data_IF_623143218258
#
_entry.id   IF_623143218258
#
_cell.length_a   1.000
_cell.length_b   1.000
_cell.length_c   1.000
_cell.angle_alpha   90.00
_cell.angle_beta   90.00
_cell.angle_gamma   90.00
#
_symmetry.space_group_name_H-M   'P 1'
#
loop_
_entity.id
_entity.type
_entity.pdbx_description
1 polymer ?
#
# COMPACT_ATOMS: atom_id res chain seq x y z
N UNK A 1 -36.96 23.66 50.45
CA UNK A 1 -37.04 22.96 49.53
C UNK A 1 -36.82 23.66 48.10
N UNK A 2 -36.25 22.72 47.48
CA UNK A 2 -35.70 22.33 46.30
C UNK A 2 -35.42 23.77 44.94
N UNK A 3 -34.35 23.90 44.12
CA UNK A 3 -34.20 23.24 43.64
C UNK A 3 -32.65 22.91 42.97
N UNK A 4 -32.25 22.07 43.15
CA UNK A 4 -30.94 21.43 42.39
C UNK A 4 -29.79 21.89 40.65
N UNK A 5 -29.12 22.75 40.45
CA UNK A 5 -28.33 23.34 39.52
C UNK A 5 -28.56 22.23 38.28
N UNK A 6 -29.38 22.96 37.10
CA UNK A 6 -29.35 22.27 35.77
C UNK A 6 -28.25 21.55 35.33
N UNK A 7 -27.89 20.68 35.07
CA UNK A 7 -26.80 19.86 34.22
C UNK A 7 -26.45 20.74 33.05
N UNK A 8 -24.88 20.78 32.58
CA UNK A 8 -24.74 21.34 31.25
C UNK A 8 -25.20 20.55 29.98
N UNK A 9 -25.73 21.13 28.99
CA UNK A 9 -26.10 20.75 27.53
C UNK A 9 -25.53 19.41 26.52
N UNK A 10 -24.11 19.43 27.68
CA UNK A 10 -23.12 18.83 26.81
C UNK A 10 -22.63 19.20 25.07
N UNK A 11 -21.71 18.70 24.99
CA UNK A 11 -21.02 19.49 23.79
C UNK A 11 -21.21 18.32 22.21
N UNK A 12 -21.90 18.55 21.28
CA UNK A 12 -21.71 18.03 19.81
C UNK A 12 -20.22 17.87 19.47
N UNK A 13 -19.87 17.05 19.20
CA UNK A 13 -18.67 16.51 18.23
C UNK A 13 -18.67 16.24 16.81
N UNK A 14 -18.51 17.29 15.60
CA UNK A 14 -18.48 17.35 14.47
C UNK A 14 -17.43 16.67 13.81
N UNK A 15 -17.27 15.76 13.03
CA UNK A 15 -15.95 15.81 12.29
C UNK A 15 -16.49 15.14 10.95
N UNK A 16 -15.75 15.78 10.26
CA UNK A 16 -16.39 15.78 8.90
C UNK A 16 -15.44 16.14 7.49
N UNK A 17 -15.21 15.07 6.38
CA UNK A 17 -14.00 15.39 5.67
C UNK A 17 -14.31 17.01 4.73
N UNK A 18 -15.45 17.48 5.04
CA UNK A 18 -15.79 18.63 4.35
C UNK A 18 -15.94 19.79 5.52
N UNK A 19 -15.20 20.49 6.00
CA UNK A 19 -15.59 21.47 6.63
C UNK A 19 -16.85 21.94 6.60
N UNK A 20 -17.63 22.09 5.43
CA UNK A 20 -18.86 22.88 5.06
C UNK A 20 -19.82 21.80 5.32
N UNK A 21 -19.90 21.09 5.13
CA UNK A 21 -20.65 20.08 5.64
C UNK A 21 -21.93 19.99 5.94
N UNK A 22 -20.96 20.56 7.68
CA UNK A 22 -22.28 21.17 8.51
C UNK A 22 -23.05 22.16 8.40
N UNK A 23 -22.79 22.58 7.29
CA UNK A 23 -23.47 24.72 7.37
C UNK A 23 -25.40 24.20 7.35
N UNK A 24 -25.73 22.89 7.20
CA UNK A 24 -27.12 22.55 6.78
C UNK A 24 -27.94 21.41 7.68
N UNK A 25 -26.72 21.41 8.95
CA UNK A 25 -27.16 20.58 9.83
C UNK A 25 -27.23 21.25 11.80
N UNK A 26 -28.59 21.25 11.30
CA UNK A 26 -29.51 21.99 12.71
C UNK A 26 -29.38 21.67 13.63
N UNK A 27 -28.19 21.37 14.75
CA UNK A 27 -28.15 20.75 16.16
C UNK A 27 -28.12 21.87 17.05
N UNK A 28 -29.69 21.20 17.83
CA UNK A 28 -29.81 21.62 19.21
C UNK A 28 -28.06 21.38 20.47
N UNK A 29 -28.23 22.43 20.89
CA UNK A 29 -26.20 22.44 21.72
C UNK A 29 -25.44 23.00 21.23
N UNK A 30 -24.29 23.26 22.22
CA UNK A 30 -23.46 23.42 21.23
C UNK A 30 -22.20 22.87 20.53
N UNK A 31 -21.73 23.24 19.41
CA UNK A 31 -20.86 21.94 18.82
C UNK A 31 -19.63 22.47 18.73
N UNK A 32 -18.56 21.60 18.44
CA UNK A 32 -17.42 21.56 18.15
C UNK A 32 -16.99 20.68 17.09
N UNK A 33 -15.97 21.36 16.42
CA UNK A 33 -15.08 20.81 15.02
C UNK A 33 -13.98 19.70 15.44
N UNK A 34 -13.86 18.98 15.21
CA UNK A 34 -12.30 18.06 15.13
C UNK A 34 -11.46 18.74 14.31
N UNK A 35 -10.35 18.99 14.70
CA UNK A 35 -9.27 19.26 13.71
C UNK A 35 -8.56 18.72 12.60
N UNK A 36 -8.67 17.33 13.21
CA UNK A 36 -8.07 16.10 12.65
C UNK A 36 -8.61 14.85 12.54
N UNK A 37 -9.28 14.80 11.09
CA UNK A 37 -9.76 13.54 10.87
C UNK A 37 -8.76 12.66 9.92
N UNK A 38 -8.21 11.27 9.94
CA UNK A 38 -7.33 10.24 9.16
C UNK A 38 -9.20 9.61 8.25
N UNK A 39 -9.07 10.21 7.29
CA UNK A 39 -9.95 9.24 6.14
C UNK A 39 -8.65 8.55 5.01
N UNK A 40 -9.23 7.24 4.74
CA UNK A 40 -7.99 6.65 3.93
C UNK A 40 -8.44 7.37 2.74
N UNK A 41 -7.43 7.52 1.58
CA UNK A 41 -7.68 8.37 0.14
C UNK A 41 -9.26 7.46 -0.80
N UNK A 42 -9.55 7.78 -1.22
CA UNK A 42 -10.40 6.86 -2.17
C UNK A 42 -9.79 5.89 -2.94
N UNK A 43 -8.44 6.55 -3.47
CA UNK A 43 -7.93 5.60 -3.98
C UNK A 43 -6.48 5.08 -3.10
N UNK A 44 -6.24 4.25 -2.27
CA UNK A 44 -5.10 3.51 -1.83
C UNK A 44 -4.51 2.73 -2.72
N UNK A 45 -3.21 3.69 -3.37
CA UNK A 45 -2.07 3.17 -3.68
C UNK A 45 -1.51 1.65 -3.09
N UNK A 46 -1.25 0.75 -4.77
CA UNK A 46 -0.86 -0.75 -4.40
C UNK A 46 -0.08 -1.21 -5.27
N UNK A 47 1.48 -1.45 -4.74
CA UNK A 47 1.95 -2.24 -5.70
C UNK A 47 2.27 -3.93 -5.84
N UNK A 48 2.13 -4.08 -6.71
CA UNK A 48 2.08 -5.47 -7.30
C UNK A 48 3.23 -6.16 -8.01
N UNK A 49 3.34 -7.26 -7.75
CA UNK A 49 4.40 -8.18 -8.38
C UNK A 49 3.65 -9.10 -8.94
N UNK A 50 3.92 -8.73 -10.56
CA UNK A 50 3.29 -8.70 -11.39
C UNK A 50 3.88 -10.18 -13.00
N UNK A 51 5.54 -10.61 -12.52
CA UNK A 51 5.73 -11.55 -12.78
C UNK A 51 7.11 -11.38 -12.32
N UNK A 52 7.53 -12.99 -11.75
CA UNK A 52 8.45 -13.38 -11.32
C UNK A 52 8.77 -14.87 -12.08
N UNK A 53 10.20 -14.80 -12.22
CA UNK A 53 10.85 -16.14 -13.05
C UNK A 53 9.94 -16.50 -14.22
N UNK A 54 9.69 -16.02 -15.00
CA UNK A 54 8.78 -16.04 -16.28
C UNK A 54 7.67 -16.93 -15.77
N UNK A 55 6.84 -16.62 -14.64
CA UNK A 55 5.45 -17.18 -13.76
C UNK A 55 4.92 -15.21 -13.94
N UNK A 56 3.56 -15.68 -14.74
CA UNK A 56 2.47 -14.25 -14.94
C UNK A 56 1.99 -14.03 -13.42
N UNK A 57 1.80 -13.07 -12.64
CA UNK A 57 0.98 -13.13 -11.13
C UNK A 57 -0.15 -12.52 -11.57
N UNK A 58 -1.50 -12.53 -11.13
CA UNK A 58 -2.44 -11.74 -11.60
C UNK A 58 -2.49 -10.77 -10.10
N UNK A 59 -3.01 -9.34 -10.80
CA UNK A 59 -2.83 -8.17 -10.30
C UNK A 59 -3.56 -8.54 -9.16
N UNK A 60 -3.75 -8.11 -7.68
CA UNK A 60 -4.31 -8.43 -6.23
C UNK A 60 -3.92 -9.67 -6.00
N UNK A 61 -3.02 -10.53 -6.21
CA UNK A 61 -2.05 -11.13 -5.32
C UNK A 61 -1.59 -11.34 -4.30
N UNK A 62 -1.53 -11.96 -3.48
CA UNK A 62 -0.96 -11.99 -2.07
C UNK A 62 0.36 -10.83 -2.14
N UNK A 63 0.88 -9.52 -1.37
CA UNK A 63 2.12 -9.05 -1.32
C UNK A 63 3.54 -9.76 -1.48
N UNK A 64 3.28 -10.77 -1.17
CA UNK A 64 4.56 -11.70 -1.86
C UNK A 64 4.24 -12.94 -2.64
N UNK A 65 5.63 -13.02 -3.11
CA UNK A 65 5.43 -14.36 -3.90
C UNK A 65 6.52 -15.21 -3.86
N UNK A 66 6.08 -16.87 -3.39
CA UNK A 66 6.93 -17.96 -3.28
C UNK A 66 7.50 -18.28 -4.74
N UNK A 67 8.70 -18.53 -4.96
CA UNK A 67 8.80 -19.22 -6.37
C UNK A 67 10.12 -20.29 -5.87
N UNK A 68 10.38 -21.39 -6.17
CA UNK A 68 10.82 -22.29 -6.76
C UNK A 68 11.58 -22.88 -8.02
N UNK A 69 12.73 -22.17 -8.15
CA UNK A 69 13.16 -22.59 -9.78
C UNK A 69 13.87 -23.85 -9.76
N UNK A 70 13.05 -24.52 -10.79
CA UNK A 70 13.66 -25.89 -11.07
C UNK A 70 14.85 -26.15 -11.73
N UNK A 71 15.59 -27.25 -11.23
CA UNK A 71 16.95 -27.87 -11.36
C UNK A 71 16.86 -26.94 -13.32
N UNK A 72 17.88 -27.39 -13.78
CA UNK A 72 18.83 -26.30 -14.72
C UNK A 72 18.11 -25.20 -15.27
N UNK A 73 17.28 -23.96 -14.52
CA UNK A 73 16.78 -23.28 -14.79
C UNK A 73 18.36 -21.80 -14.58
N UNK A 74 17.94 -20.62 -15.58
CA UNK A 74 19.09 -19.56 -15.17
C UNK A 74 18.70 -19.28 -13.78
N UNK A 75 19.85 -18.88 -12.51
CA UNK A 75 19.60 -18.08 -11.96
C UNK A 75 19.39 -16.24 -11.95
N UNK A 76 19.42 -15.81 -13.12
CA UNK A 76 19.41 -14.71 -13.43
C UNK A 76 17.78 -14.90 -14.24
N UNK A 77 16.64 -13.94 -13.47
CA UNK A 77 15.57 -13.72 -13.77
C UNK A 77 14.92 -12.62 -13.93
N UNK A 78 14.21 -12.31 -14.22
CA UNK A 78 13.43 -10.71 -14.45
C UNK A 78 12.42 -10.94 -12.98
N UNK A 79 12.21 -9.70 -12.67
CA UNK A 79 10.93 -9.61 -11.87
C UNK A 79 10.32 -8.06 -12.03
N UNK A 80 8.67 -8.18 -12.40
CA UNK A 80 8.19 -6.94 -12.70
C UNK A 80 7.28 -6.49 -11.63
N UNK A 81 7.23 -5.38 -11.13
CA UNK A 81 6.36 -4.88 -10.77
C UNK A 81 5.44 -4.04 -11.11
N UNK A 82 4.21 -4.02 -10.97
CA UNK A 82 3.11 -2.58 -11.40
C UNK A 82 2.57 -2.56 -9.99
N UNK A 83 2.45 -1.08 -10.83
CA UNK A 83 1.59 0.46 -9.22
C UNK A 83 0.32 0.28 -9.76
N UNK A 84 -0.42 0.72 -8.66
CA UNK A 84 -1.92 1.41 -9.11
C UNK A 84 -2.45 2.19 -7.76
N UNK A 85 -2.87 3.19 -8.55
CA UNK A 85 -3.05 4.61 -7.68
C UNK A 85 -2.10 5.50 -7.34
N UNK A 86 -0.66 5.29 -7.78
CA UNK A 86 0.49 6.12 -7.44
C UNK A 86 0.22 7.39 -8.49
N UNK A 87 1.10 8.24 -8.10
CA UNK A 87 1.13 9.33 -9.13
C UNK A 87 2.71 10.13 -8.72
N UNK A 88 3.16 10.41 -10.42
CA UNK A 88 4.49 10.68 -10.31
C UNK A 88 5.45 9.45 -10.32
N UNK A 89 6.69 10.31 -9.90
CA UNK A 89 7.35 9.23 -9.51
C UNK A 89 7.82 8.21 -8.50
N UNK A 90 7.99 7.10 -8.40
CA UNK A 90 7.77 6.32 -6.82
C UNK A 90 8.52 5.50 -6.75
N UNK A 91 9.81 5.99 -5.40
CA UNK A 91 10.83 5.06 -4.83
C UNK A 91 10.28 3.44 -4.31
N UNK A 92 10.63 2.56 -5.35
CA UNK A 92 10.09 0.90 -4.91
C UNK A 92 10.94 0.07 -4.28
N UNK A 93 10.77 -0.24 -2.97
CA UNK A 93 11.94 -1.80 -2.65
C UNK A 93 11.42 -3.46 -2.88
N UNK A 94 12.15 -3.97 -3.84
CA UNK A 94 11.90 -5.47 -4.33
C UNK A 94 13.13 -5.82 -3.07
N UNK A 95 12.89 -6.96 -2.08
CA UNK A 95 13.65 -7.61 -1.65
C UNK A 95 13.36 -9.24 -2.21
N UNK A 96 14.20 -10.34 -2.06
CA UNK A 96 14.61 -11.49 -2.11
C UNK A 96 15.22 -12.40 -1.38
N UNK A 97 14.24 -12.67 -0.61
CA UNK A 97 14.95 -13.35 0.51
C UNK A 97 14.86 -15.25 0.51
N UNK A 98 15.82 -15.82 -0.19
CA UNK A 98 15.97 -17.22 -0.23
C UNK A 98 15.96 -17.95 1.18
N UNK A 99 15.44 -19.85 1.33
CA UNK A 99 15.41 -19.83 2.19
C UNK A 99 16.87 -20.33 3.56
N UNK A 100 17.83 -20.64 2.48
CA UNK A 100 19.20 -20.85 2.30
C UNK A 100 20.21 -20.27 2.41
N UNK A 101 20.17 -19.34 1.58
CA UNK A 101 20.99 -17.80 1.03
C UNK A 101 20.80 -16.70 1.40
N UNK A 102 21.64 -15.77 1.31
CA UNK A 102 21.65 -14.20 1.76
C UNK A 102 20.24 -13.69 1.22
N UNK A 103 19.97 -12.81 2.06
CA UNK A 103 18.79 -12.13 0.74
C UNK A 103 19.53 -10.62 0.19
N UNK A 104 18.84 -10.04 -1.28
CA UNK A 104 19.21 -9.40 -1.82
C UNK A 104 17.82 -7.99 -1.66
N UNK A 105 18.85 -6.87 -2.19
CA UNK A 105 17.59 -5.96 -2.45
C UNK A 105 17.63 -4.87 -3.45
N UNK A 106 16.70 -4.83 -3.79
CA UNK A 106 17.04 -3.80 -5.11
C UNK A 106 15.90 -2.68 -5.14
N UNK A 107 16.45 -1.64 -5.37
CA UNK A 107 15.96 -0.16 -5.36
C UNK A 107 15.70 0.58 -6.83
N UNK A 108 14.47 0.64 -6.92
CA UNK A 108 14.21 0.75 -8.25
C UNK A 108 13.26 1.93 -8.22
N UNK A 109 12.60 2.65 -9.44
CA UNK A 109 11.89 3.90 -9.48
C UNK A 109 10.99 3.83 -10.33
N UNK A 110 9.64 3.31 -10.06
CA UNK A 110 8.63 3.69 -10.73
C UNK A 110 7.91 4.72 -10.98
N UNK A 111 7.87 5.16 -12.87
CA UNK A 111 6.72 5.78 -13.30
C UNK A 111 5.64 5.88 -13.75
N UNK A 112 4.67 6.51 -12.67
CA UNK A 112 2.88 5.71 -12.37
C UNK A 112 2.44 7.08 -13.47
N UNK A 113 3.14 7.61 -14.69
CA UNK A 113 2.83 7.97 -15.59
C UNK A 113 2.80 7.09 -16.54
N UNK A 114 3.70 6.25 -16.59
CA UNK A 114 3.54 5.49 -17.81
C UNK A 114 2.05 4.51 -17.75
N UNK A 115 1.86 3.80 -18.76
CA UNK A 115 0.51 2.94 -19.28
C UNK A 115 1.20 1.33 -19.76
N UNK A 116 1.16 0.42 -19.31
CA UNK A 116 0.62 0.09 -17.39
C UNK A 116 2.21 0.82 -17.06
N UNK A 117 1.90 1.49 -15.34
CA UNK A 117 2.90 1.76 -14.64
C UNK A 117 3.35 0.45 -14.11
N UNK A 118 4.75 -0.01 -15.20
CA UNK A 118 5.14 -0.90 -14.31
C UNK A 118 6.37 -0.57 -14.26
N UNK A 119 7.51 -1.22 -13.36
CA UNK A 119 8.91 -1.07 -13.34
C UNK A 119 9.82 -3.23 -13.27
N UNK A 120 10.94 -3.01 -14.30
CA UNK A 120 11.23 -4.80 -14.20
C UNK A 120 12.70 -4.58 -13.18
N UNK A 121 13.39 -5.33 -12.94
CA UNK A 121 14.79 -6.03 -12.80
C UNK A 121 15.33 -7.32 -12.37
N UNK A 122 15.99 -6.95 -13.22
CA UNK A 122 17.39 -8.98 -13.10
C UNK A 122 17.75 -8.68 -11.36
N UNK A 123 17.35 -9.97 -11.31
CA UNK A 123 17.43 -10.52 -9.88
C UNK A 123 18.19 -12.25 -9.98
N UNK A 124 19.04 -12.46 -9.02
CA UNK A 124 19.34 -13.67 -8.78
C UNK A 124 18.74 -14.65 -7.85
N UNK A 125 17.86 -15.57 -8.40
CA UNK A 125 17.31 -16.11 -7.80
C UNK A 125 18.14 -18.07 -7.14
N UNK A 126 18.42 -18.78 -6.42
CA UNK A 126 19.02 -19.70 -6.40
C UNK A 126 17.61 -20.71 -6.87
N UNK A 127 18.95 -22.17 -7.47
CA UNK A 127 17.98 -22.93 -7.62
C UNK A 127 17.54 -24.24 -7.15
N UNK A 128 16.66 -24.65 -7.17
CA UNK A 128 15.70 -25.94 -5.79
C UNK A 128 15.61 -25.15 -4.79
N UNK A 129 15.69 -24.56 -4.69
CA UNK A 129 15.54 -23.55 -3.10
C UNK A 129 14.21 -22.69 -3.25
N UNK A 130 13.08 -22.92 -2.52
CA UNK A 130 12.21 -21.93 -2.14
C UNK A 130 12.78 -20.23 -1.85
N UNK A 131 12.28 -19.63 -2.79
CA UNK A 131 12.55 -17.92 -2.42
C UNK A 131 11.16 -17.31 -2.38
N UNK A 132 11.33 -16.67 -1.76
CA UNK A 132 10.36 -15.21 -1.48
C UNK A 132 10.43 -13.90 -1.83
N UNK A 133 9.70 -13.43 -2.78
CA UNK A 133 10.30 -11.99 -3.07
C UNK A 133 9.03 -11.28 -2.43
N UNK A 134 9.30 -10.38 -1.75
CA UNK A 134 8.69 -8.85 -1.18
C UNK A 134 8.94 -7.76 -2.18
N UNK A 135 7.31 -6.75 -2.37
CA UNK A 135 7.85 -5.36 -2.60
C UNK A 135 6.82 -4.51 -2.20
N UNK A 136 7.56 -3.16 -2.18
CA UNK A 136 7.15 -2.11 -1.39
C UNK A 136 7.25 -0.72 -1.89
N UNK A 137 6.49 0.51 -1.91
CA UNK A 137 6.78 1.44 -2.22
C UNK A 137 7.28 2.23 -0.67
N UNK A 138 8.25 3.45 -1.24
CA UNK A 138 9.08 3.67 0.06
C UNK A 138 8.40 5.06 0.43
#
# INVERSE_FOLDING_TARGET
MSLGGLGSDGRIRIDTEDRLAFRNLVLGGASTRGTRMFVFPPVTPKLHIVEAAGQVIPVGSASGVNIELPAGTSTSQTVRLRGEGFTGTVAVRLVVTPEHSASSVFDLTLDAGASPPEVSTTVTLPVGEPTRIDAWAK
#
